data_IF_662311410418
#
_entry.id   IF_662311410418
#
_cell.length_a   1.000
_cell.length_b   1.000
_cell.length_c   1.000
_cell.angle_alpha   90.00
_cell.angle_beta   90.00
_cell.angle_gamma   90.00
#
_symmetry.space_group_name_H-M   'P 1'
#
loop_
_entity.id
_entity.type
_entity.pdbx_description
1 polymer ?
#
# COMPACT_ATOMS: atom_id res chain seq x y z
N UNK A 1 7.30 1.13 -6.38
CA UNK A 1 7.66 -0.23 -5.78
C UNK A 1 7.02 -1.04 -4.96
N UNK A 2 7.29 -2.28 -5.08
CA UNK A 2 6.14 -3.45 -5.07
C UNK A 2 7.18 -4.22 -3.68
N UNK A 3 6.70 -4.49 -2.50
CA UNK A 3 7.29 -4.90 -1.58
C UNK A 3 6.64 -7.00 -0.85
N UNK A 4 7.50 -7.55 -1.64
CA UNK A 4 6.35 -9.12 -1.50
C UNK A 4 6.08 -9.47 0.08
N UNK A 5 6.58 -9.07 1.02
CA UNK A 5 6.92 -9.32 2.39
C UNK A 5 6.34 -7.70 3.60
N UNK A 6 5.91 -8.53 4.43
CA UNK A 6 5.16 -7.54 5.13
C UNK A 6 5.71 -7.45 6.62
N UNK A 7 6.84 -6.78 6.72
CA UNK A 7 7.55 -6.31 8.17
C UNK A 7 7.42 -5.37 8.60
N UNK A 8 8.31 -4.97 9.67
CA UNK A 8 8.11 -3.83 10.35
C UNK A 8 9.45 -2.45 9.30
N UNK A 9 10.41 -3.41 8.79
CA UNK A 9 10.86 -2.36 8.16
C UNK A 9 10.74 -2.37 6.72
N UNK A 10 9.69 -3.22 6.24
CA UNK A 10 9.00 -3.11 4.69
C UNK A 10 8.01 -2.01 4.87
N UNK A 11 7.67 -1.67 6.17
CA UNK A 11 6.11 -0.85 6.25
C UNK A 11 7.19 0.59 6.14
N UNK A 12 8.40 0.68 7.00
CA UNK A 12 9.22 2.16 7.40
C UNK A 12 9.88 2.05 5.78
N UNK A 13 10.27 0.81 4.82
CA UNK A 13 10.85 1.34 3.37
C UNK A 13 10.01 2.07 2.51
N UNK A 14 8.28 1.55 2.80
CA UNK A 14 7.29 1.86 2.17
C UNK A 14 7.04 3.46 2.24
N UNK A 15 6.85 3.60 3.70
CA UNK A 15 6.18 5.29 3.73
C UNK A 15 7.22 6.10 3.92
N UNK A 16 8.66 5.71 3.80
CA UNK A 16 10.25 6.32 3.56
C UNK A 16 10.07 6.74 1.93
N UNK A 17 9.63 5.83 0.90
CA UNK A 17 8.84 5.84 -0.24
C UNK A 17 8.11 6.99 -0.88
N UNK A 18 6.91 7.19 0.19
CA UNK A 18 5.82 7.98 -0.06
C UNK A 18 6.32 9.60 0.29
N UNK A 19 7.32 9.19 1.37
CA UNK A 19 7.84 10.65 1.79
C UNK A 19 8.72 11.57 0.23
N UNK A 20 9.38 10.48 -0.46
CA UNK A 20 10.54 11.21 -1.53
C UNK A 20 9.56 11.38 -2.19
N UNK A 21 8.22 10.53 -2.90
CA UNK A 21 7.50 11.27 -3.85
C UNK A 21 6.51 12.53 -3.90
N UNK A 22 6.65 13.18 -2.63
CA UNK A 22 6.13 14.35 -2.43
C UNK A 22 6.60 15.59 -3.16
N UNK A 23 6.00 16.36 -3.46
CA UNK A 23 6.58 17.67 -4.11
C UNK A 23 7.39 18.48 -3.18
N UNK A 24 8.42 19.10 -3.64
CA UNK A 24 9.23 19.79 -2.57
C UNK A 24 8.45 21.06 -2.08
N UNK A 25 8.78 21.14 -0.83
CA UNK A 25 7.77 21.68 0.14
C UNK A 25 6.39 21.36 0.69
N UNK A 26 5.71 20.10 -0.01
CA UNK A 26 4.84 19.51 0.76
C UNK A 26 5.08 18.68 1.65
N UNK A 27 4.11 18.44 2.79
CA UNK A 27 4.07 17.09 4.04
C UNK A 27 3.50 16.33 3.22
N UNK A 28 3.39 14.63 3.11
CA UNK A 28 2.81 13.64 2.92
C UNK A 28 1.90 13.30 4.61
N UNK A 29 0.95 13.05 3.91
CA UNK A 29 -0.03 12.24 5.00
C UNK A 29 -0.60 11.18 4.62
N UNK A 30 -0.11 9.72 4.81
CA UNK A 30 -0.74 8.59 4.44
C UNK A 30 -2.52 8.60 5.15
N UNK A 31 -3.33 8.44 4.26
CA UNK A 31 -4.61 7.76 4.92
C UNK A 31 -4.45 6.29 5.04
N UNK A 32 -4.75 5.21 6.51
CA UNK A 32 -4.52 4.69 6.76
C UNK A 32 -5.79 3.50 7.57
N UNK A 33 -5.89 2.54 7.12
CA UNK A 33 -7.01 1.89 8.39
C UNK A 33 -6.45 1.93 9.27
N UNK A 34 -7.33 1.52 10.40
CA UNK A 34 -6.87 1.09 11.89
C UNK A 34 -6.72 -0.39 12.18
N UNK A 35 -6.20 -1.55 10.96
CA UNK A 35 -6.00 -2.36 10.96
C UNK A 35 -4.61 -2.99 12.07
N UNK A 36 -4.07 -3.75 12.67
CA UNK A 36 -3.27 -3.89 13.95
C UNK A 36 -2.05 -2.87 14.06
N UNK A 37 -1.68 -1.73 14.76
CA UNK A 37 -0.40 -1.12 15.17
C UNK A 37 0.54 -0.98 14.36
N UNK A 38 0.78 -0.45 13.55
CA UNK A 38 1.91 -0.12 12.66
C UNK A 38 2.49 0.86 13.75
N UNK A 39 4.18 0.28 13.59
CA UNK A 39 5.23 1.07 14.50
C UNK A 39 5.32 2.09 13.41
N UNK A 40 5.18 3.82 13.58
CA UNK A 40 5.18 4.22 12.62
C UNK A 40 6.02 5.26 13.37
N UNK A 41 7.11 5.69 12.45
CA UNK A 41 8.24 6.82 12.93
C UNK A 41 7.62 7.93 12.99
N UNK A 42 8.15 8.61 13.86
CA UNK A 42 7.86 9.79 14.78
C UNK A 42 8.21 11.23 13.98
N UNK A 43 8.87 11.29 12.85
CA UNK A 43 8.64 12.43 11.64
C UNK A 43 7.15 12.00 10.57
N UNK A 44 6.32 10.94 10.75
CA UNK A 44 5.53 10.96 10.31
C UNK A 44 4.18 11.00 10.46
N UNK A 45 3.25 11.60 9.52
CA UNK A 45 1.77 12.10 10.16
C UNK A 45 1.16 11.29 9.47
N UNK A 46 -0.23 10.55 10.18
CA UNK A 46 -1.02 9.82 9.69
C UNK A 46 -2.29 10.40 9.61
N UNK A 47 -3.25 10.00 8.44
CA UNK A 47 -4.84 10.34 8.89
C UNK A 47 -5.24 9.11 9.18
N UNK A 48 -5.75 8.55 10.05
CA UNK A 48 -6.87 7.10 10.52
C UNK A 48 -7.80 7.26 9.66
N UNK A 49 -8.31 6.40 9.25
CA UNK A 49 -9.61 6.21 8.42
C UNK A 49 -10.93 5.88 9.76
N UNK A 50 -11.43 6.18 9.35
CA UNK A 50 -12.97 5.66 10.47
C UNK A 50 -12.71 3.92 10.97
N UNK A 51 -13.21 3.64 11.65
CA UNK A 51 -12.74 2.18 12.20
C UNK A 51 -14.23 1.05 11.67
N UNK A 52 -13.68 -0.02 10.91
CA UNK A 52 -14.60 -0.88 10.37
C UNK A 52 -15.40 -0.36 8.68
N UNK A 53 -14.92 0.46 8.14
CA UNK A 53 -15.18 1.98 6.81
C UNK A 53 -14.00 1.49 5.62
N UNK A 54 -14.20 -0.07 4.66
CA UNK A 54 -13.60 -0.27 3.57
C UNK A 54 -13.92 0.61 2.71
N UNK A 55 -15.35 1.57 2.62
CA UNK A 55 -15.87 2.55 1.22
C UNK A 55 -14.68 3.79 1.73
N UNK A 56 -14.04 4.65 2.75
CA UNK A 56 -13.55 5.38 2.56
C UNK A 56 -11.87 4.97 2.49
N UNK A 57 -11.57 3.77 2.30
CA UNK A 57 -9.89 3.51 2.29
C UNK A 57 -9.39 3.26 0.83
N UNK A 58 -9.06 4.73 0.16
CA UNK A 58 -8.85 4.51 -1.25
C UNK A 58 -8.01 3.53 -1.87
N UNK A 59 -7.32 2.43 -1.30
CA UNK A 59 -6.77 1.27 -1.50
C UNK A 59 -7.87 0.27 -2.02
N UNK A 60 -9.04 0.31 -1.16
CA UNK A 60 -10.08 -0.31 -2.06
C UNK A 60 -10.62 -0.13 -3.58
N UNK A 61 -10.55 1.32 -3.88
CA UNK A 61 -10.80 1.16 -5.66
C UNK A 61 -9.41 0.64 -6.31
N UNK A 62 -8.02 0.78 -6.35
CA UNK A 62 -6.91 -0.30 -6.17
C UNK A 62 -7.73 -1.69 -6.52
N UNK A 63 -8.40 -1.84 -4.86
CA UNK A 63 -8.46 -3.75 -5.14
C UNK A 63 -9.45 -3.97 -5.86
N UNK A 64 -10.64 -3.12 -6.58
CA UNK A 64 -11.51 -3.21 -7.13
C UNK A 64 -11.29 -2.88 -8.53
N UNK A 65 -10.67 -2.13 -9.12
CA UNK A 65 -9.84 -2.54 -10.36
C UNK A 65 -9.24 -3.34 -10.43
N UNK A 66 -7.97 -4.35 -9.61
CA UNK A 66 -7.53 -5.12 -10.17
C UNK A 66 -8.50 -6.92 -9.92
N UNK A 67 -10.00 -6.54 -9.19
CA UNK A 67 -10.23 -7.88 -9.18
C UNK A 67 -10.91 -7.86 -10.45
N UNK A 68 -11.51 -6.64 -11.39
CA UNK A 68 -12.59 -6.11 -12.74
C UNK A 68 -11.55 -6.58 -13.82
N UNK A 69 -9.58 -6.00 -13.89
CA UNK A 69 -8.88 -6.02 -15.05
C UNK A 69 -8.11 -7.26 -15.10
N UNK A 70 -8.35 -8.17 -13.42
CA UNK A 70 -7.36 -9.19 -13.59
C UNK A 70 -8.17 -10.50 -13.79
N UNK A 71 -8.24 -11.67 -14.60
CA UNK A 71 -8.37 -12.67 -14.72
C UNK A 71 -8.49 -13.60 -13.36
N UNK A 72 -9.07 -13.51 -12.68
CA UNK A 72 -9.96 -14.60 -11.32
C UNK A 72 -8.75 -16.25 -11.97
N UNK A 73 -8.22 -17.18 -10.63
CA UNK A 73 -7.31 -17.96 -10.97
C UNK A 73 -6.53 -18.05 -11.66
N UNK A 74 -5.48 -17.32 -11.26
CA UNK A 74 -3.96 -17.31 -12.48
C UNK A 74 -3.04 -18.23 -11.37
N UNK A 75 -1.91 -19.07 -12.02
CA UNK A 75 -1.28 -20.17 -11.16
C UNK A 75 0.03 -19.11 -11.60
N UNK A 76 1.00 -18.68 -10.68
CA UNK A 76 2.48 -18.55 -10.50
C UNK A 76 3.48 -18.81 -10.14
N UNK A 77 4.53 -19.16 -11.28
CA UNK A 77 5.09 -20.13 -10.72
C UNK A 77 6.29 -19.94 -9.93
N UNK A 78 6.56 -18.67 -9.09
CA UNK A 78 7.31 -17.96 -7.84
C UNK A 78 6.61 -16.37 -7.69
N UNK A 79 7.41 -15.93 -6.66
CA UNK A 79 6.56 -14.56 -6.31
C UNK A 79 6.92 -13.64 -7.08
N UNK A 80 8.43 -14.12 -8.08
CA UNK A 80 8.70 -12.91 -8.27
C UNK A 80 7.64 -12.65 -10.13
N UNK A 81 7.38 -14.14 -10.17
CA UNK A 81 5.85 -13.57 -11.22
C UNK A 81 4.94 -12.81 -11.27
N UNK A 82 4.75 -13.04 -9.80
CA UNK A 82 3.31 -12.15 -9.01
C UNK A 82 3.92 -10.74 -9.18
N UNK A 83 4.42 -10.30 -9.33
CA UNK A 83 5.33 -8.78 -8.96
C UNK A 83 5.46 -8.38 -10.79
N UNK A 84 6.04 -9.31 -11.37
CA UNK A 84 6.76 -8.39 -12.40
C UNK A 84 5.31 -9.10 -13.57
N UNK A 85 4.12 -9.84 -13.30
CA UNK A 85 3.58 -10.53 -14.47
C UNK A 85 2.00 -9.07 -14.25
N UNK A 86 2.08 -9.07 -12.45
CA UNK A 86 0.52 -8.42 -12.18
C UNK A 86 0.31 -7.06 -12.27
N UNK A 87 0.73 -6.66 -13.78
CA UNK A 87 0.59 -5.16 -14.20
C UNK A 87 0.65 -4.36 -13.44
N UNK A 88 1.12 -3.96 -12.32
CA UNK A 88 1.94 -2.54 -11.88
C UNK A 88 3.03 -1.80 -12.32
N UNK A 89 3.02 -1.90 -13.83
CA UNK A 89 3.89 -0.99 -14.44
C UNK A 89 3.28 0.26 -14.83
#
# INVERSE_FOLDING_TARGET
MILPFYDVAAVELHLTGIFQTAAPGAHAVPAVDQADSHTVPANIALLPLPPCSPAPDPVENVWQLMRDSWPANQVFKSGANIVDDGGFA
#
